data_IF_103555890346
#
_entry.id   IF_103555890346
#
_cell.length_a   1.000
_cell.length_b   1.000
_cell.length_c   1.000
_cell.angle_alpha   90.00
_cell.angle_beta   90.00
_cell.angle_gamma   90.00
#
_symmetry.space_group_name_H-M   'P 1'
#
loop_
_entity.id
_entity.type
_entity.pdbx_description
1 polymer ?
#
# COMPACT_ATOMS: atom_id res chain seq x y z
N UNK A 1 -22.48 -68.15 36.42
CA UNK A 1 -21.95 -68.05 35.86
C UNK A 1 -22.12 -67.05 34.41
N UNK A 2 -21.58 -66.41 34.28
CA UNK A 2 -21.51 -65.38 32.31
C UNK A 2 -23.25 -65.64 31.20
N UNK A 3 -24.14 -64.82 31.11
CA UNK A 3 -23.07 -63.40 30.67
C UNK A 3 -23.48 -63.20 28.88
N UNK A 4 -24.00 -62.68 28.85
CA UNK A 4 -23.59 -62.46 26.77
C UNK A 4 -24.75 -61.14 27.23
N UNK A 5 -23.95 -59.97 27.08
CA UNK A 5 -24.30 -58.41 26.59
C UNK A 5 -24.14 -58.75 24.86
N UNK A 6 -25.39 -58.15 24.22
CA UNK A 6 -24.96 -57.71 22.99
C UNK A 6 -25.17 -56.51 23.08
N UNK A 7 -23.81 -55.98 22.46
CA UNK A 7 -23.74 -54.37 22.12
C UNK A 7 -23.81 -54.27 20.73
N UNK A 8 -25.20 -53.19 20.10
CA UNK A 8 -25.17 -52.56 18.82
C UNK A 8 -24.29 -51.11 18.38
N UNK A 9 -23.48 -51.75 17.87
CA UNK A 9 -22.36 -50.27 17.00
C UNK A 9 -23.33 -49.54 16.19
N UNK A 10 -23.61 -48.20 16.38
CA UNK A 10 -23.86 -47.44 15.71
C UNK A 10 -23.20 -46.41 14.87
N UNK A 11 -22.60 -46.52 14.03
CA UNK A 11 -21.67 -45.56 12.92
C UNK A 11 -22.38 -44.40 12.93
N UNK A 12 -22.22 -43.28 13.12
CA UNK A 12 -22.60 -42.01 13.28
C UNK A 12 -21.43 -41.01 12.17
N UNK A 13 -21.53 -41.44 10.84
CA UNK A 13 -21.24 -40.51 9.85
C UNK A 13 -21.19 -39.24 10.03
N UNK A 14 -20.42 -38.32 10.92
CA UNK A 14 -19.94 -37.21 11.06
C UNK A 14 -19.53 -36.79 9.36
N UNK A 15 -20.38 -36.32 8.61
CA UNK A 15 -20.21 -35.50 7.77
C UNK A 15 -19.47 -33.64 7.93
N UNK A 16 -18.24 -33.79 7.70
CA UNK A 16 -17.75 -32.83 7.87
C UNK A 16 -18.12 -31.68 6.52
N UNK A 17 -18.90 -30.52 6.29
CA UNK A 17 -18.59 -29.66 5.72
C UNK A 17 -17.50 -28.93 4.83
N UNK A 18 -16.63 -29.48 4.32
CA UNK A 18 -15.40 -29.02 4.27
C UNK A 18 -15.85 -27.13 3.74
N UNK A 19 -15.79 -26.25 4.38
CA UNK A 19 -15.81 -24.67 4.39
C UNK A 19 -14.28 -24.32 3.30
N UNK A 20 -14.67 -24.03 2.48
CA UNK A 20 -13.80 -23.74 0.94
C UNK A 20 -13.09 -22.45 1.71
N UNK A 21 -11.74 -22.80 1.77
CA UNK A 21 -11.04 -21.14 2.14
C UNK A 21 -10.87 -20.42 1.80
N UNK A 22 -11.99 -18.96 2.57
CA UNK A 22 -12.05 -17.93 1.75
C UNK A 22 -11.16 -16.79 1.54
N UNK A 23 -11.50 -16.22 0.30
CA UNK A 23 -10.10 -15.50 0.14
C UNK A 23 -9.57 -14.16 0.72
N UNK A 24 -7.96 -14.59 1.35
CA UNK A 24 -7.51 -12.90 1.78
C UNK A 24 -6.78 -11.55 1.09
N UNK A 25 -7.34 -10.58 1.61
CA UNK A 25 -7.23 -9.13 0.65
C UNK A 25 -6.05 -8.52 1.70
N UNK A 26 -5.16 -8.11 1.30
CA UNK A 26 -4.04 -7.45 1.98
C UNK A 26 -4.85 -5.84 1.84
N UNK A 27 -4.21 -5.41 2.99
CA UNK A 27 -5.09 -4.08 3.43
C UNK A 27 -5.06 -3.07 2.09
N UNK A 28 -6.20 -2.48 2.25
CA UNK A 28 -6.89 -1.84 1.05
C UNK A 28 -6.65 -2.02 -0.21
N UNK A 29 -6.24 -3.48 -0.18
CA UNK A 29 -6.07 -3.96 -1.73
C UNK A 29 -7.55 -4.56 -2.70
N UNK A 30 -8.37 -4.44 -3.53
CA UNK A 30 -8.72 -5.01 -3.92
C UNK A 30 -9.09 -6.20 -4.83
N UNK A 31 -7.46 -6.88 -4.42
CA UNK A 31 -7.08 -7.89 -5.00
C UNK A 31 -6.80 -8.93 -3.72
N UNK A 32 -7.88 -10.51 -3.89
CA UNK A 32 -7.17 -11.42 -2.61
C UNK A 32 -7.22 -13.18 -3.71
N UNK A 33 -6.76 -13.35 -2.45
CA UNK A 33 -6.13 -14.82 -3.06
C UNK A 33 -6.75 -15.61 -1.97
N UNK A 34 -6.66 -17.13 -1.71
CA UNK A 34 -6.80 -17.85 -0.54
C UNK A 34 -5.37 -18.20 -0.60
N UNK A 35 -4.29 -18.02 0.05
CA UNK A 35 -2.69 -18.15 0.32
C UNK A 35 -2.68 -19.17 0.46
N UNK A 36 -1.43 -19.66 -0.43
CA UNK A 36 -1.28 -21.22 0.66
C UNK A 36 -0.64 -20.78 1.71
N UNK A 37 -0.51 -22.24 2.47
CA UNK A 37 -0.22 -22.29 3.42
C UNK A 37 1.34 -21.87 4.06
N UNK A 38 0.97 -21.36 5.06
CA UNK A 38 1.95 -20.53 5.98
C UNK A 38 2.84 -19.13 5.32
N UNK A 39 1.78 -18.67 4.02
CA UNK A 39 2.44 -17.52 3.87
C UNK A 39 1.29 -16.81 4.72
N UNK A 40 2.53 -15.40 4.75
CA UNK A 40 1.60 -14.17 5.73
C UNK A 40 1.20 -12.83 4.68
N UNK A 41 0.57 -11.83 5.10
CA UNK A 41 0.24 -10.75 4.11
C UNK A 41 1.82 -10.27 4.19
N UNK A 42 1.86 -9.70 3.29
CA UNK A 42 3.63 -8.97 3.18
C UNK A 42 3.16 -7.83 3.82
N UNK A 43 4.41 -7.19 4.47
CA UNK A 43 4.34 -5.90 4.97
C UNK A 43 5.36 -4.92 3.96
N UNK A 44 5.80 -5.29 2.61
CA UNK A 44 6.67 -4.45 2.36
C UNK A 44 6.02 -3.95 0.92
N UNK A 45 4.88 -4.58 0.30
CA UNK A 45 3.90 -4.96 -0.72
C UNK A 45 2.57 -5.62 -0.67
N UNK A 46 1.62 -5.26 -1.85
CA UNK A 46 0.90 -5.07 -1.98
C UNK A 46 0.50 -6.74 -2.30
N UNK A 47 0.47 -7.96 -0.85
CA UNK A 47 -0.02 -9.56 -1.71
C UNK A 47 0.93 -10.44 -0.38
N UNK A 48 1.47 -11.70 -0.57
CA UNK A 48 1.90 -12.29 0.30
C UNK A 48 3.37 -12.50 0.63
N UNK A 49 4.14 -13.05 1.28
CA UNK A 49 5.30 -13.72 1.70
C UNK A 49 5.25 -14.51 2.52
N UNK A 50 6.22 -15.92 2.38
CA UNK A 50 7.08 -16.69 3.38
C UNK A 50 8.29 -16.66 2.82
N UNK A 51 8.86 -15.88 4.19
CA UNK A 51 10.53 -16.42 3.93
C UNK A 51 10.86 -17.61 4.22
N UNK A 52 10.22 -18.36 5.19
CA UNK A 52 10.77 -19.98 5.13
C UNK A 52 11.00 -20.48 4.03
N UNK A 53 9.82 -20.30 2.90
CA UNK A 53 9.77 -20.74 1.93
C UNK A 53 10.28 -19.87 0.59
N UNK A 54 11.11 -18.78 0.89
CA UNK A 54 11.56 -18.06 -0.23
C UNK A 54 10.45 -17.66 -1.41
N UNK A 55 9.43 -17.39 -0.86
CA UNK A 55 8.11 -17.26 -1.65
C UNK A 55 7.40 -15.84 -1.34
N UNK A 56 7.27 -15.66 -2.65
CA UNK A 56 5.83 -13.76 -2.80
C UNK A 56 5.46 -13.87 -3.80
N UNK A 57 3.91 -13.51 -3.28
CA UNK A 57 2.88 -13.06 -4.63
C UNK A 57 2.46 -11.62 -4.30
N UNK A 58 3.00 -10.91 -5.30
CA UNK A 58 2.60 -9.59 -5.57
C UNK A 58 1.43 -8.92 -6.25
N UNK A 59 0.52 -7.80 -5.70
CA UNK A 59 -0.14 -7.31 -6.05
C UNK A 59 -0.32 -6.37 -7.03
N UNK A 60 -0.70 -5.82 -8.23
CA UNK A 60 -0.84 -4.49 -8.82
C UNK A 60 -2.15 -4.23 -9.46
N UNK A 61 -2.79 -3.32 -9.24
CA UNK A 61 -3.88 -2.78 -9.86
C UNK A 61 -3.87 -1.55 -10.52
N UNK A 62 -4.52 -2.23 -11.80
CA UNK A 62 -4.56 -1.04 -12.74
C UNK A 62 -5.41 -0.80 -13.24
N UNK A 63 -5.98 0.54 -14.22
CA UNK A 63 -7.10 0.84 -15.10
C UNK A 63 -7.79 0.00 -15.16
N UNK A 64 -8.94 -0.24 -15.36
CA UNK A 64 -10.41 -1.43 -16.11
C UNK A 64 -9.40 -1.60 -17.48
N UNK A 65 -8.91 -0.33 -18.15
CA UNK A 65 -8.52 -0.61 -19.87
C UNK A 65 -7.90 -0.32 -19.82
N UNK A 66 -6.54 -1.00 -19.23
CA UNK A 66 -5.24 -1.23 -18.93
C UNK A 66 -5.11 -2.79 -19.50
N UNK A 67 -6.09 -3.94 -19.70
CA UNK A 67 -5.83 -4.96 -19.85
C UNK A 67 -5.59 -6.00 -21.65
N UNK A 68 -5.88 -4.41 -22.12
CA UNK A 68 -5.56 -5.35 -23.34
C UNK A 68 -3.97 -4.83 -23.64
N UNK A 69 -3.98 -3.37 -23.11
CA UNK A 69 -2.16 -3.36 -23.68
C UNK A 69 -1.48 -3.97 -22.43
N UNK A 70 -1.83 -4.38 -21.37
CA UNK A 70 -0.79 -5.30 -20.23
C UNK A 70 -0.45 -6.74 -20.75
N UNK A 71 -1.78 -7.36 -21.48
CA UNK A 71 -2.08 -8.54 -22.61
C UNK A 71 -0.87 -8.82 -23.04
N UNK A 72 -1.19 -7.67 -23.83
CA UNK A 72 -0.41 -7.58 -25.07
C UNK A 72 1.06 -7.43 -24.95
N UNK A 73 1.49 -6.97 -23.65
CA UNK A 73 2.92 -6.43 -23.82
C UNK A 73 3.66 -7.87 -22.71
N UNK A 74 2.67 -8.85 -22.31
CA UNK A 74 3.66 -9.46 -22.05
C UNK A 74 3.91 -10.80 -22.83
N UNK A 75 4.86 -10.58 -23.95
CA UNK A 75 5.29 -11.08 -24.84
C UNK A 75 6.68 -11.99 -24.22
N UNK A 76 7.04 -12.94 -24.85
CA UNK A 76 8.02 -13.96 -24.54
C UNK A 76 9.24 -13.05 -24.28
N UNK A 77 9.53 -11.97 -25.34
CA UNK A 77 10.68 -10.76 -24.77
C UNK A 77 10.37 -10.10 -23.75
N UNK A 78 9.58 -9.59 -23.43
CA UNK A 78 9.45 -8.56 -22.41
C UNK A 78 9.44 -9.82 -21.06
N UNK A 79 8.82 -10.42 -21.38
CA UNK A 79 8.39 -11.39 -19.64
C UNK A 79 10.20 -11.62 -19.64
N UNK A 80 11.12 -12.34 -20.57
CA UNK A 80 12.70 -12.68 -20.29
C UNK A 80 13.18 -11.18 -19.85
N UNK A 81 13.01 -10.39 -20.64
CA UNK A 81 13.69 -8.78 -19.73
C UNK A 81 13.38 -8.58 -18.43
N UNK A 82 12.41 -9.04 -18.32
CA UNK A 82 11.49 -9.12 -16.73
C UNK A 82 11.94 -10.78 -15.46
N UNK A 83 12.98 -10.60 -16.23
CA UNK A 83 13.50 -11.90 -15.31
C UNK A 83 12.66 -13.38 -15.45
N UNK A 84 11.84 -13.51 -16.42
CA UNK A 84 11.03 -14.39 -16.93
C UNK A 84 10.99 -15.44 -17.98
N UNK A 85 11.45 -16.61 -17.85
CA UNK A 85 11.57 -17.59 -19.08
C UNK A 85 10.23 -18.30 -19.29
N UNK A 86 9.30 -17.34 -20.40
CA UNK A 86 8.19 -18.87 -20.42
C UNK A 86 8.57 -19.95 -21.21
N UNK A 87 7.34 -20.98 -19.84
CA UNK A 87 7.18 -22.28 -20.13
C UNK A 87 5.98 -22.44 -20.56
N UNK A 88 4.65 -21.89 -20.14
CA UNK A 88 3.70 -22.52 -20.13
C UNK A 88 2.51 -20.98 -20.05
N UNK A 89 1.43 -20.87 -20.90
CA UNK A 89 0.79 -20.14 -21.29
C UNK A 89 -0.55 -19.97 -21.05
N UNK A 90 -1.56 -20.03 -20.35
CA UNK A 90 -2.90 -20.63 -20.71
C UNK A 90 -4.16 -19.79 -19.93
N UNK A 91 -5.24 -19.06 -20.61
CA UNK A 91 -6.13 -18.47 -20.74
C UNK A 91 -7.07 -19.04 -20.17
N UNK A 92 -7.55 -18.17 -18.94
CA UNK A 92 -8.51 -18.53 -18.12
C UNK A 92 -9.81 -18.03 -18.10
N UNK A 93 -10.74 -19.12 -17.52
CA UNK A 93 -12.18 -17.79 -16.79
C UNK A 93 -12.60 -18.44 -15.53
N UNK A 94 -12.24 -17.31 -14.70
CA UNK A 94 -12.51 -17.03 -13.96
C UNK A 94 -13.52 -16.76 -13.26
N UNK A 95 -14.68 -17.70 -13.16
CA UNK A 95 -16.22 -17.12 -12.72
C UNK A 95 -16.92 -16.41 -14.67
N UNK A 96 -17.02 -14.94 -14.19
CA UNK A 96 -17.27 -13.98 -15.71
C UNK A 96 -16.16 -13.69 -16.19
N UNK A 97 -15.27 -13.43 -15.65
CA UNK A 97 -13.48 -13.15 -15.84
C UNK A 97 -12.47 -13.61 -16.63
N UNK A 98 -12.30 -12.81 -17.37
CA UNK A 98 -11.07 -13.39 -18.78
C UNK A 98 -9.71 -13.22 -17.66
N UNK A 99 -8.99 -14.35 -17.48
CA UNK A 99 -7.32 -14.23 -17.34
C UNK A 99 -6.51 -14.63 -18.04
N UNK A 100 -5.54 -14.17 -17.70
CA UNK A 100 -4.22 -15.00 -18.66
C UNK A 100 -3.12 -15.66 -17.45
N UNK A 101 -2.79 -16.46 -17.28
CA UNK A 101 -1.40 -17.27 -16.52
C UNK A 101 -0.27 -17.76 -16.84
N UNK A 102 0.79 -17.03 -16.91
CA UNK A 102 1.42 -17.56 -17.23
C UNK A 102 2.64 -17.84 -16.69
N UNK A 103 3.44 -19.24 -16.94
CA UNK A 103 4.58 -20.07 -15.81
C UNK A 103 5.62 -19.82 -16.94
N UNK A 104 6.57 -19.99 -15.66
CA UNK A 104 8.18 -20.02 -16.24
C UNK A 104 8.92 -20.60 -14.87
N UNK A 105 10.13 -20.56 -15.77
CA UNK A 105 11.65 -20.24 -14.70
C UNK A 105 12.30 -18.75 -14.81
N UNK A 106 12.71 -18.95 -13.08
CA UNK A 106 13.14 -17.21 -13.45
C UNK A 106 14.49 -17.17 -14.07
N UNK A 107 14.41 -16.30 -14.71
CA UNK A 107 15.83 -16.06 -15.57
C UNK A 107 16.53 -15.03 -14.80
N UNK A 108 18.36 -15.15 -14.76
CA UNK A 108 19.06 -14.65 -13.55
C UNK A 108 20.00 -15.42 -13.20
N UNK A 109 20.54 -14.90 -12.46
CA UNK A 109 21.41 -16.08 -11.44
C UNK A 109 21.05 -16.68 -10.50
N UNK A 110 19.66 -16.43 -9.90
CA UNK A 110 18.72 -16.98 -8.41
C UNK A 110 17.93 -17.78 -9.75
N UNK A 111 17.66 -19.44 -9.20
CA UNK A 111 16.99 -20.31 -9.50
C UNK A 111 16.16 -20.24 -8.99
N UNK A 112 14.93 -20.22 -9.70
CA UNK A 112 13.60 -20.19 -9.37
C UNK A 112 12.21 -20.60 -10.33
N UNK A 113 11.23 -20.51 -9.99
CA UNK A 113 9.78 -20.60 -10.85
C UNK A 113 8.68 -18.89 -10.89
N UNK A 114 8.04 -18.76 -11.35
CA UNK A 114 7.91 -17.21 -11.77
C UNK A 114 6.46 -17.19 -12.37
N UNK A 115 5.39 -17.03 -11.93
CA UNK A 115 4.38 -16.72 -12.80
C UNK A 115 3.28 -15.46 -12.67
N UNK A 116 3.04 -15.27 -13.75
CA UNK A 116 2.08 -13.63 -13.77
C UNK A 116 0.86 -14.15 -14.43
N UNK A 117 -0.12 -13.45 -14.24
CA UNK A 117 -1.70 -13.45 -13.97
C UNK A 117 -2.40 -12.37 -13.83
N UNK A 118 -2.87 -11.86 -15.15
CA UNK A 118 -3.67 -10.88 -15.61
C UNK A 118 -5.00 -11.22 -15.64
N UNK A 119 -5.94 -10.43 -14.97
CA UNK A 119 -7.15 -10.62 -14.66
C UNK A 119 -8.07 -9.48 -14.89
N UNK A 120 -8.88 -9.49 -16.01
CA UNK A 120 -9.79 -8.71 -16.25
C UNK A 120 -10.85 -8.17 -15.10
N UNK A 121 -11.38 -7.34 -14.70
CA UNK A 121 -12.72 -6.92 -14.34
C UNK A 121 -13.11 -6.04 -14.78
N UNK A 122 -14.42 -5.92 -14.36
CA UNK A 122 -15.40 -4.43 -15.36
C UNK A 122 -14.77 -3.26 -14.89
N UNK A 123 -14.03 -3.31 -13.42
CA UNK A 123 -13.56 -1.53 -13.08
C UNK A 123 -11.87 -1.37 -12.79
N UNK A 124 -11.77 -2.83 -12.99
CA UNK A 124 -10.34 -3.06 -12.73
C UNK A 124 -9.44 -3.47 -13.70
N UNK A 125 -8.46 -4.10 -13.57
CA UNK A 125 -7.20 -4.96 -14.29
C UNK A 125 -6.41 -5.54 -13.06
N UNK A 126 -6.60 -6.39 -12.39
CA UNK A 126 -5.45 -7.32 -12.05
C UNK A 126 -4.30 -7.84 -12.14
N UNK A 127 -3.03 -7.48 -11.93
CA UNK A 127 -1.75 -8.22 -12.21
C UNK A 127 -1.28 -8.86 -11.41
N UNK A 128 -1.16 -9.81 -10.54
CA UNK A 128 -0.75 -11.18 -9.86
C UNK A 128 0.96 -11.40 -10.41
N UNK A 129 1.95 -11.61 -9.67
CA UNK A 129 3.08 -11.57 -10.08
C UNK A 129 3.57 -12.63 -8.51
N UNK A 130 3.92 -13.73 -9.24
CA UNK A 130 4.11 -15.09 -7.77
C UNK A 130 5.73 -15.44 -8.21
N UNK A 131 6.26 -15.90 -7.43
CA UNK A 131 7.74 -16.04 -7.60
C UNK A 131 8.28 -16.93 -6.24
N UNK A 132 8.46 -18.18 -6.38
CA UNK A 132 9.62 -18.89 -5.83
C UNK A 132 11.19 -19.09 -5.96
N UNK A 133 11.76 -18.64 -4.77
CA UNK A 133 13.44 -18.86 -5.03
C UNK A 133 13.86 -20.49 -4.80
N UNK A 134 14.75 -20.81 -5.38
CA UNK A 134 15.86 -21.92 -4.89
C UNK A 134 15.16 -23.49 -5.42
N UNK A 135 15.39 -24.28 -4.92
CA UNK A 135 14.83 -25.83 -5.39
C UNK A 135 13.29 -26.26 -4.84
N UNK A 136 13.62 -27.36 -4.56
CA UNK A 136 12.41 -28.09 -4.31
C UNK A 136 11.79 -27.94 -2.98
N UNK A 137 12.27 -27.45 -2.10
CA UNK A 137 11.95 -27.06 -0.94
C UNK A 137 10.53 -25.71 -0.54
N UNK A 138 10.83 -25.14 -1.73
CA UNK A 138 9.62 -23.79 -1.69
C UNK A 138 7.91 -24.66 -2.54
N UNK A 139 7.23 -23.67 -2.62
CA UNK A 139 5.93 -24.37 -2.45
C UNK A 139 6.04 -24.91 -4.19
N UNK A 140 5.34 -26.15 -4.39
CA UNK A 140 4.72 -26.62 -5.56
C UNK A 140 4.10 -26.17 -6.98
N UNK A 141 4.48 -26.07 -7.98
CA UNK A 141 3.81 -25.25 -9.06
C UNK A 141 2.11 -25.64 -8.90
N UNK A 142 1.69 -26.75 -8.28
CA UNK A 142 -0.25 -27.23 -8.06
C UNK A 142 -0.32 -25.95 -7.14
N UNK A 143 0.08 -26.05 -5.99
CA UNK A 143 -0.06 -24.88 -4.79
C UNK A 143 -0.23 -23.66 -5.29
N UNK A 144 1.18 -23.07 -6.04
CA UNK A 144 0.62 -21.38 -6.53
C UNK A 144 -0.42 -21.52 -7.49
N UNK A 145 -0.29 -22.52 -8.65
CA UNK A 145 -1.27 -22.34 -9.45
C UNK A 145 -2.84 -22.01 -8.73
N UNK A 146 -2.91 -23.05 -7.99
CA UNK A 146 -4.41 -23.29 -6.87
C UNK A 146 -4.29 -21.63 -6.54
N UNK A 147 -3.36 -21.21 -5.47
CA UNK A 147 -3.76 -20.23 -4.86
C UNK A 147 -4.00 -19.05 -6.18
N UNK A 148 -3.13 -18.56 -7.05
CA UNK A 148 -3.09 -17.95 -8.25
C UNK A 148 -4.99 -17.88 -8.36
N UNK A 149 -5.46 -19.30 -9.39
CA UNK A 149 -6.71 -19.57 -9.44
C UNK A 149 -7.83 -19.44 -8.42
N UNK A 150 -7.39 -19.00 -7.26
CA UNK A 150 -8.51 -18.50 -6.02
C UNK A 150 -8.41 -17.54 -5.73
N UNK A 151 -7.91 -16.60 -7.11
CA UNK A 151 -7.85 -15.20 -6.98
C UNK A 151 -9.51 -14.25 -6.95
N UNK A 152 -10.00 -13.30 -6.22
CA UNK A 152 -10.93 -12.80 -5.74
C UNK A 152 -10.70 -11.25 -6.12
N UNK A 153 -11.72 -10.57 -7.02
CA UNK A 153 -11.75 -8.93 -6.54
C UNK A 153 -12.73 -8.49 -6.34
N UNK A 154 -12.69 -7.17 -5.21
CA UNK A 154 -13.83 -6.36 -4.52
C UNK A 154 -14.15 -5.63 -5.40
N UNK A 155 -14.78 -4.81 -5.30
CA UNK A 155 -15.16 -3.07 -5.67
C UNK A 155 -14.67 -2.55 -4.90
N UNK A 156 -14.59 -1.15 -4.94
CA UNK A 156 -13.69 0.01 -4.40
C UNK A 156 -13.93 0.00 -2.47
N UNK A 157 -12.57 0.72 -2.44
CA UNK A 157 -12.26 0.19 -0.81
C UNK A 157 -12.84 1.45 0.04
N UNK A 158 -13.50 1.45 0.62
CA UNK A 158 -13.73 2.46 1.36
C UNK A 158 -12.70 3.76 1.98
N UNK A 159 -12.60 5.00 2.20
CA UNK A 159 -11.88 5.76 2.18
C UNK A 159 -10.79 5.20 3.89
N UNK A 160 -12.11 4.93 4.99
CA UNK A 160 -11.29 4.35 6.10
C UNK A 160 -10.61 3.26 6.47
N UNK A 161 -11.04 2.22 5.35
CA UNK A 161 -10.03 0.93 5.08
C UNK A 161 -8.64 1.28 4.79
N UNK A 162 -9.05 2.27 3.50
CA UNK A 162 -7.89 2.53 3.28
C UNK A 162 -6.98 3.37 4.17
N UNK A 163 -7.25 4.41 4.90
CA UNK A 163 -6.53 5.11 5.92
C UNK A 163 -6.18 3.75 7.15
N UNK A 164 -6.97 2.94 7.31
CA UNK A 164 -6.49 1.96 8.07
C UNK A 164 -4.89 0.75 7.79
N UNK A 165 -5.17 1.31 6.51
CA UNK A 165 -4.18 0.14 5.68
C UNK A 165 -2.72 1.07 5.57
N UNK A 166 -2.49 2.34 6.23
CA UNK A 166 -1.36 3.07 6.51
C UNK A 166 -0.44 2.57 6.89
N UNK A 167 0.66 2.92 6.93
CA UNK A 167 1.47 2.28 7.67
C UNK A 167 1.94 3.92 9.78
N UNK A 168 0.76 4.21 9.52
CA UNK A 168 0.82 5.04 10.16
C UNK A 168 -0.50 5.08 10.86
N UNK A 169 -0.95 5.78 11.75
CA UNK A 169 -2.35 5.87 12.51
C UNK A 169 -2.10 7.37 12.94
N UNK A 170 -3.40 8.36 12.90
CA UNK A 170 -3.10 9.55 13.32
C UNK A 170 -5.03 9.28 14.15
N UNK A 171 -4.24 10.15 15.62
CA UNK A 171 -4.50 9.93 16.67
C UNK A 171 -5.58 11.61 16.78
N UNK A 172 -5.73 12.77 17.63
CA UNK A 172 -6.75 13.86 16.91
C UNK A 172 -6.32 14.18 15.97
N UNK A 173 -7.88 14.44 14.46
CA UNK A 173 -7.83 15.14 13.48
C UNK A 173 -7.52 16.72 13.30
N UNK A 174 -8.03 16.80 14.62
CA UNK A 174 -8.12 18.05 14.46
C UNK A 174 -9.30 19.06 14.12
N UNK A 175 -10.56 18.08 13.65
CA UNK A 175 -11.45 18.60 12.38
C UNK A 175 -11.17 18.34 11.00
N UNK A 176 -10.07 18.10 10.47
CA UNK A 176 -9.75 17.63 9.42
C UNK A 176 -10.39 16.36 9.02
N UNK A 177 -10.83 15.89 7.47
CA UNK A 177 -11.34 15.35 7.40
C UNK A 177 -10.27 14.98 6.07
N UNK A 178 -10.61 13.44 6.00
CA UNK A 178 -10.06 13.17 4.74
C UNK A 178 -10.55 13.09 3.40
N UNK A 179 -9.71 12.70 2.69
CA UNK A 179 -10.21 13.40 0.61
C UNK A 179 -9.84 11.90 0.24
N UNK A 180 -8.27 11.55 0.32
CA UNK A 180 -8.05 10.60 -0.39
C UNK A 180 -6.61 9.81 -0.21
N UNK A 181 -6.45 8.15 -0.08
CA UNK A 181 -5.32 8.43 0.17
C UNK A 181 -3.98 7.67 -1.44
N UNK A 182 -3.06 8.36 -0.97
CA UNK A 182 -2.11 8.28 -2.11
C UNK A 182 -0.89 7.48 -1.84
N UNK A 183 -0.65 6.57 -2.57
CA UNK A 183 0.12 5.60 -2.79
C UNK A 183 0.38 4.56 -1.78
N UNK A 184 -0.33 4.32 -1.16
CA UNK A 184 -0.50 3.53 0.34
C UNK A 184 -0.01 3.71 1.16
N UNK A 185 0.89 4.79 1.46
CA UNK A 185 1.81 6.03 2.08
C UNK A 185 1.18 7.03 2.93
N UNK A 186 0.56 7.93 2.24
CA UNK A 186 -0.03 9.02 2.34
C UNK A 186 -1.66 8.92 2.59
N UNK A 187 -1.98 10.29 3.08
CA UNK A 187 -3.49 11.15 2.90
C UNK A 187 -3.64 12.13 2.92
N UNK A 188 -4.18 13.00 1.87
CA UNK A 188 -4.82 14.30 1.83
C UNK A 188 -6.09 14.63 2.90
N UNK A 189 -5.78 15.41 3.91
CA UNK A 189 -7.05 16.18 4.60
C UNK A 189 -7.65 17.43 4.58
N UNK A 190 -8.23 17.73 4.71
CA UNK A 190 -9.20 19.15 4.74
C UNK A 190 -10.19 19.26 5.55
N UNK A 191 -10.03 20.98 5.96
CA UNK A 191 -11.35 20.88 6.50
C UNK A 191 -11.95 22.17 5.56
N UNK A 192 -13.30 21.56 5.07
CA UNK A 192 -14.32 22.42 4.22
C UNK A 192 -15.12 21.43 3.47
N UNK A 193 -15.73 21.80 3.10
CA UNK A 193 -16.44 20.90 1.91
C UNK A 193 -16.00 20.65 0.70
N UNK A 194 -14.92 20.93 0.48
CA UNK A 194 -14.62 19.91 -1.39
C UNK A 194 -13.79 19.44 -1.07
N UNK A 195 -13.89 18.22 -2.01
CA UNK A 195 -12.56 16.77 -1.72
C UNK A 195 -11.68 17.49 -2.99
N UNK A 196 -11.64 18.70 -3.24
CA UNK A 196 -10.41 18.95 -4.35
C UNK A 196 -9.05 20.06 -3.57
N UNK A 197 -8.15 19.56 -4.13
CA UNK A 197 -7.23 20.35 -3.98
C UNK A 197 -6.96 21.44 -4.93
N UNK A 198 -8.18 22.61 -4.96
CA UNK A 198 -7.85 24.03 -5.87
C UNK A 198 -7.46 25.17 -4.87
N UNK A 199 -6.45 25.83 -5.59
CA UNK A 199 -6.31 26.57 -5.34
C UNK A 199 -5.87 27.22 -3.45
N UNK A 200 -5.83 25.70 -2.52
CA UNK A 200 -6.00 26.30 -1.42
C UNK A 200 -6.92 27.11 -0.83
N UNK A 201 -7.83 26.67 -1.56
CA UNK A 201 -9.28 27.77 -1.10
C UNK A 201 -9.97 27.37 -0.15
N UNK A 202 -9.43 26.08 0.70
CA UNK A 202 -9.58 25.50 2.13
C UNK A 202 -8.01 25.19 2.97
N UNK A 203 -8.17 25.01 4.01
CA UNK A 203 -7.25 24.48 4.77
C UNK A 203 -6.79 23.26 4.46
N UNK A 204 -5.54 22.72 3.58
CA UNK A 204 -5.39 21.01 3.75
C UNK A 204 -3.76 20.56 4.52
N UNK A 205 -3.67 19.10 4.95
CA UNK A 205 -2.67 19.19 5.09
C UNK A 205 -1.90 17.67 4.26
N UNK A 206 -1.13 17.47 3.96
CA UNK A 206 -0.52 15.89 3.49
C UNK A 206 0.17 15.18 5.02
N UNK A 207 -0.32 14.15 5.28
CA UNK A 207 0.29 13.36 5.81
C UNK A 207 1.23 11.98 4.96
N UNK A 208 2.41 11.66 5.04
CA UNK A 208 2.88 10.90 4.28
C UNK A 208 4.01 10.18 5.35
N UNK A 209 3.94 8.86 5.54
CA UNK A 209 5.20 8.24 5.71
C UNK A 209 6.48 7.58 4.53
N UNK A 210 7.26 7.51 4.71
CA UNK A 210 8.83 7.17 4.20
C UNK A 210 8.52 5.55 4.28
N UNK A 211 8.14 4.77 2.81
CA UNK A 211 8.81 3.49 2.50
C UNK A 211 9.93 2.97 1.29
N UNK A 212 10.56 2.30 2.17
CA UNK A 212 11.82 2.20 1.05
C UNK A 212 12.89 3.25 0.79
N UNK A 213 12.80 4.55 1.35
CA UNK A 213 13.90 5.26 1.31
C UNK A 213 14.59 5.97 1.93
N UNK A 214 16.08 5.62 2.13
CA UNK A 214 16.82 5.95 3.36
C UNK A 214 16.82 7.08 4.19
N UNK A 215 16.83 6.94 5.57
CA UNK A 215 16.57 8.17 6.66
C UNK A 215 17.67 8.98 6.47
N UNK A 216 17.44 10.68 6.13
CA UNK A 216 19.15 11.25 6.03
C UNK A 216 19.95 11.11 7.72
N UNK A 217 20.98 11.35 7.38
CA UNK A 217 21.46 11.59 8.74
C UNK A 217 21.26 12.38 9.79
N UNK A 218 21.41 12.48 10.59
CA UNK A 218 21.35 13.68 11.61
C UNK A 218 21.40 15.16 11.64
N UNK A 219 22.94 15.27 10.87
CA UNK A 219 23.76 16.43 10.33
C UNK A 219 23.05 17.61 9.26
N UNK A 220 22.69 16.12 8.59
CA UNK A 220 21.73 16.82 6.89
C UNK A 220 19.95 16.79 6.94
N UNK A 221 19.51 16.73 8.25
CA UNK A 221 17.70 16.38 8.37
C UNK A 221 17.59 17.91 7.81
N UNK A 222 18.18 18.74 8.72
CA UNK A 222 17.47 20.48 8.28
C UNK A 222 17.90 20.73 6.88
N UNK A 223 19.04 20.57 5.83
CA UNK A 223 19.28 20.54 4.20
C UNK A 223 17.95 19.52 3.64
N UNK A 224 17.52 18.09 4.19
CA UNK A 224 16.62 17.59 3.86
C UNK A 224 15.30 18.05 3.72
N UNK A 225 14.99 18.90 4.87
CA UNK A 225 13.77 19.27 5.37
C UNK A 225 13.55 20.56 4.25
N UNK A 226 14.34 21.49 4.12
CA UNK A 226 14.68 22.39 3.15
C UNK A 226 14.24 22.17 1.53
N UNK A 227 14.85 21.15 1.26
CA UNK A 227 14.88 20.25 -0.06
C UNK A 227 13.28 20.14 -0.79
N UNK A 228 13.40 19.47 0.60
CA UNK A 228 11.89 18.55 0.55
C UNK A 228 10.57 20.01 0.17
N UNK A 229 10.53 21.04 1.14
CA UNK A 229 10.17 22.12 1.04
C UNK A 229 9.64 22.73 -0.15
N UNK A 230 10.81 23.13 -1.05
CA UNK A 230 11.28 23.55 -2.05
C UNK A 230 10.59 22.60 -2.96
N UNK A 231 11.06 21.81 -3.22
CA UNK A 231 9.92 20.68 -4.41
C UNK A 231 9.02 20.80 -4.41
N UNK A 232 8.16 21.66 -3.72
CA UNK A 232 6.53 21.14 -3.77
C UNK A 232 6.10 22.37 -4.71
N UNK A 233 5.60 21.88 -5.97
CA UNK A 233 5.22 22.65 -7.30
C UNK A 233 4.03 23.23 -6.76
N UNK A 234 2.86 23.24 -5.63
CA UNK A 234 2.20 24.23 -5.31
C UNK A 234 2.75 25.92 -4.51
N UNK A 235 4.31 25.47 -4.12
CA UNK A 235 4.52 27.06 -4.01
C UNK A 235 5.54 27.49 -4.19
N UNK A 236 5.65 28.86 -4.48
CA UNK A 236 6.12 30.16 -5.35
C UNK A 236 6.72 31.08 -4.12
N UNK A 237 7.85 31.38 -4.65
CA UNK A 237 8.44 32.61 -3.41
C UNK A 237 8.47 32.41 -1.89
N UNK A 238 8.80 31.15 -1.64
CA UNK A 238 8.58 30.78 -0.34
C UNK A 238 9.87 31.19 0.44
N UNK A 239 9.20 31.71 1.57
CA UNK A 239 9.82 32.68 2.33
C UNK A 239 9.85 32.14 3.95
N UNK A 240 11.08 31.37 4.34
CA UNK A 240 10.94 30.74 5.40
C UNK A 240 10.86 32.08 6.70
N UNK A 241 9.73 31.61 7.70
CA UNK A 241 10.09 32.79 8.78
C UNK A 241 10.89 31.86 10.40
N UNK A 242 10.42 30.47 9.86
CA UNK A 242 10.79 29.99 10.90
C UNK A 242 11.44 28.62 10.61
N UNK A 243 12.60 28.08 11.01
CA UNK A 243 13.13 26.15 10.87
C UNK A 243 13.96 25.65 11.77
N UNK A 244 13.04 24.86 12.95
CA UNK A 244 13.99 24.76 14.00
C UNK A 244 13.86 23.10 14.17
N UNK A 245 14.96 22.63 14.81
CA UNK A 245 15.34 21.32 15.29
C UNK A 245 15.39 21.20 16.37
N UNK A 246 14.27 19.65 17.31
CA UNK A 246 13.54 19.66 18.40
C UNK A 246 13.62 18.25 18.71
N UNK A 247 13.61 17.91 20.03
CA UNK A 247 13.69 16.68 20.25
C UNK A 247 11.98 16.50 21.21
N UNK A 248 11.11 15.46 20.65
CA UNK A 248 9.75 15.18 20.88
C UNK A 248 9.48 14.13 20.86
N UNK A 249 9.19 13.82 22.51
CA UNK A 249 8.54 12.09 22.80
C UNK A 249 9.85 11.39 22.35
N UNK A 250 11.11 11.49 22.31
CA UNK A 250 12.47 10.73 21.79
C UNK A 250 12.68 10.86 20.91
N UNK A 251 12.02 11.58 20.01
CA UNK A 251 12.27 11.55 18.37
C UNK A 251 12.61 12.64 18.20
N UNK A 252 13.56 12.86 17.05
CA UNK A 252 13.93 14.01 16.75
C UNK A 252 13.01 14.45 15.47
N UNK A 253 12.77 15.87 15.49
CA UNK A 253 12.15 16.80 14.38
C UNK A 253 12.98 17.85 14.01
N UNK A 254 11.79 18.13 13.01
CA UNK A 254 12.46 19.43 11.76
C UNK A 254 11.22 20.38 11.41
N UNK A 255 10.52 21.06 12.02
CA UNK A 255 9.62 22.10 11.66
C UNK A 255 10.06 23.41 10.94
N UNK A 256 9.47 23.64 9.52
CA UNK A 256 9.32 24.59 9.17
C UNK A 256 8.25 25.46 8.85
N UNK A 257 7.94 26.60 9.03
CA UNK A 257 7.02 27.34 8.73
C UNK A 257 7.33 28.38 7.97
N UNK A 258 6.94 28.76 6.81
CA UNK A 258 7.03 29.76 5.98
C UNK A 258 6.20 30.39 4.66
N UNK A 259 6.14 31.67 4.97
CA UNK A 259 4.69 32.46 3.81
C UNK A 259 5.42 32.01 2.35
N UNK A 260 4.33 31.61 1.39
CA UNK A 260 4.78 31.11 -0.08
C UNK A 260 3.26 32.17 -0.46
N UNK A 261 3.73 31.92 -2.09
CA UNK A 261 2.40 32.11 -3.20
C UNK A 261 2.11 30.71 -3.72
N UNK A 262 0.53 30.79 -3.43
CA UNK A 262 -0.04 29.65 -4.09
C UNK A 262 0.04 29.49 -5.98
N UNK A 263 0.51 28.27 -6.27
CA UNK A 263 0.93 28.38 -7.62
C UNK A 263 0.13 28.59 -8.69
N UNK A 264 -1.14 28.39 -8.82
CA UNK A 264 -2.13 28.61 -9.54
C UNK A 264 -3.10 29.87 -9.39
N UNK A 265 -3.57 30.02 -8.41
CA UNK A 265 -4.23 31.82 -7.65
C UNK A 265 -3.46 32.72 -7.39
N UNK A 266 -2.14 32.60 -7.33
CA UNK A 266 -1.42 33.71 -6.93
C UNK A 266 -1.66 33.94 -5.62
N UNK A 267 -2.61 33.39 -5.26
CA UNK A 267 -3.33 33.77 -3.36
C UNK A 267 -1.58 33.59 -2.41
N UNK A 268 -1.86 34.55 -1.19
CA UNK A 268 -0.73 34.40 -0.28
C UNK A 268 -1.24 33.42 0.55
N UNK A 269 0.11 32.56 0.81
CA UNK A 269 -0.48 31.36 1.69
C UNK A 269 0.56 30.62 2.61
N UNK A 270 0.35 30.40 4.08
CA UNK A 270 1.20 29.61 5.27
C UNK A 270 1.25 28.43 4.48
N UNK A 271 2.76 27.60 5.11
CA UNK A 271 3.31 26.62 4.98
C UNK A 271 3.49 26.35 6.26
N UNK A 272 3.35 24.74 6.56
CA UNK A 272 3.82 24.37 7.95
C UNK A 272 4.38 23.21 7.28
N UNK A 273 5.76 22.76 7.33
CA UNK A 273 6.00 20.94 7.27
C UNK A 273 6.74 20.55 8.96
N UNK A 274 6.17 19.67 9.68
CA UNK A 274 6.64 19.21 10.11
C UNK A 274 7.64 17.78 9.84
N UNK A 275 8.54 17.18 10.17
CA UNK A 275 9.25 16.03 9.63
C UNK A 275 9.57 15.27 11.25
N UNK A 276 9.36 14.43 11.32
CA UNK A 276 9.72 13.56 12.69
C UNK A 276 10.09 12.26 11.94
N UNK A 277 11.59 12.10 12.17
CA UNK A 277 12.84 10.91 11.76
C UNK A 277 12.69 10.31 13.20
N UNK A 278 12.44 8.68 13.17
CA UNK A 278 12.62 7.71 13.28
C UNK A 278 13.96 6.65 13.00
N UNK A 279 14.72 5.69 13.47
CA UNK A 279 15.94 4.92 12.97
C UNK A 279 15.97 4.46 11.60
N UNK A 280 14.44 4.28 11.30
CA UNK A 280 14.39 3.60 10.08
C UNK A 280 13.57 3.97 9.07
N UNK A 281 12.63 5.01 9.21
CA UNK A 281 11.54 5.69 8.76
C UNK A 281 11.64 7.58 9.04
N UNK A 282 10.44 7.77 8.30
CA UNK A 282 10.00 9.44 8.80
C UNK A 282 8.42 9.66 8.28
N UNK A 283 8.06 10.38 8.99
CA UNK A 283 6.51 11.21 8.78
C UNK A 283 6.93 12.59 8.26
N UNK A 284 6.44 12.85 7.68
CA UNK A 284 6.65 14.23 6.47
C UNK A 284 4.96 14.81 6.53
N UNK A 285 4.42 15.78 7.22
CA UNK A 285 3.07 16.80 7.03
C UNK A 285 3.83 17.65 6.50
N UNK A 286 2.76 18.49 5.49
CA UNK A 286 2.55 19.42 4.40
C UNK A 286 1.06 20.10 4.83
N UNK A 287 1.34 21.03 5.88
CA UNK A 287 0.20 21.83 6.20
C UNK A 287 0.02 23.09 5.10
N UNK A 288 -0.97 23.86 4.29
CA UNK A 288 -1.59 24.88 3.54
C UNK A 288 -2.41 25.62 4.54
N UNK A 289 -2.34 26.65 4.56
CA UNK A 289 -3.67 27.42 4.78
C UNK A 289 -3.65 28.85 4.31
N UNK A 290 -4.52 29.57 4.15
CA UNK A 290 -4.23 31.48 3.76
C UNK A 290 -4.07 32.03 4.91
N UNK A 291 -3.53 33.20 4.81
CA UNK A 291 -2.54 33.97 5.62
C UNK A 291 -3.41 34.23 6.40
N UNK A 292 -4.50 34.78 6.26
CA UNK A 292 -5.83 35.36 7.24
C UNK A 292 -6.24 34.06 8.07
N UNK A 293 -5.91 32.56 7.91
CA UNK A 293 -6.42 31.75 9.22
C UNK A 293 -5.22 30.91 9.54
N UNK A 294 -4.13 31.66 9.64
CA UNK A 294 -2.92 31.21 10.25
C UNK A 294 -3.02 30.76 11.66
N UNK A 295 -3.53 31.51 12.56
CA UNK A 295 -3.43 31.13 13.54
C UNK A 295 -4.42 30.37 13.97
N UNK A 296 -5.14 30.23 13.40
CA UNK A 296 -6.37 29.22 13.83
C UNK A 296 -5.76 27.57 13.13
N UNK A 297 -4.85 27.30 12.12
CA UNK A 297 -4.44 26.63 11.25
C UNK A 297 -3.23 25.83 11.96
N UNK A 298 -2.34 26.80 12.09
CA UNK A 298 -1.27 26.20 12.51
C UNK A 298 -1.37 25.92 13.72
N UNK A 299 -1.28 25.94 14.79
CA UNK A 299 -2.00 25.06 15.96
C UNK A 299 -2.67 23.74 15.41
N UNK A 300 -3.47 23.46 14.77
CA UNK A 300 -4.05 22.54 14.59
C UNK A 300 -3.36 21.39 13.95
N UNK A 301 -3.32 21.94 12.82
CA UNK A 301 -1.73 21.14 12.33
C UNK A 301 -0.57 20.20 13.11
N UNK A 302 -0.61 21.39 13.87
CA UNK A 302 0.48 20.48 15.20
C UNK A 302 0.06 19.48 15.77
N UNK A 303 -1.02 19.69 16.05
CA UNK A 303 -2.06 18.58 17.09
C UNK A 303 -2.07 17.39 16.13
N UNK A 304 -2.65 17.41 14.68
CA UNK A 304 -2.12 16.38 14.02
C UNK A 304 -1.29 15.56 14.26
N UNK A 305 -0.01 16.33 13.79
CA UNK A 305 1.11 15.19 13.66
C UNK A 305 1.66 15.05 14.72
N UNK A 306 1.81 15.64 15.97
CA UNK A 306 1.36 15.10 16.98
C UNK A 306 1.19 14.39 17.77
N UNK A 307 0.07 13.91 17.49
CA UNK A 307 -0.68 12.78 17.78
C UNK A 307 -0.37 11.17 16.51
N UNK A 308 0.55 11.65 15.48
CA UNK A 308 0.72 10.05 14.83
C UNK A 308 1.17 9.42 15.55
N UNK A 309 1.32 8.06 15.16
CA UNK A 309 1.74 6.66 15.84
C UNK A 309 2.15 6.06 14.43
N UNK A 310 3.43 5.57 14.55
CA UNK A 310 4.31 5.19 13.42
C UNK A 310 4.03 3.43 13.66
N UNK A 311 3.44 3.04 15.32
CA UNK A 311 3.63 1.69 15.40
C UNK A 311 2.25 0.86 15.76
N UNK A 312 1.52 0.94 14.15
CA UNK A 312 0.47 0.69 13.84
C UNK A 312 0.03 -0.66 14.37
#
# INVERSE_FOLDING_TARGET
>A
MKGFAAAALGLILSAQAAFAAEPVFPPASRIGIVPPEDMIISKRFSGFESEGRAAAINFVEMPAGAYGQLVNGLTKDALKRQGMSETSRENLKLGTRAAVLIGGTMAGPVQGRKWVMAVKDEDLTALVIAQVRGGQDGYSEAQMREALKSIALRGPVSIEEQISALPFRLGDKAGFRPVRVMAGNSVLFTDGPKDTVKAVEQPIFIMAATVNVPVPPAERRKQFAHAALNSNQILKDIKIERSDSFRFKGQDWHEIVAKAVEAESGQPIVVMQTIRFEPDRYVRMVGLTRVEQRDQNLPRFRTVIDGVDLNP
#
